data_IF_942438069501
#
_entry.id   IF_942438069501
#
_cell.length_a   1.000
_cell.length_b   1.000
_cell.length_c   1.000
_cell.angle_alpha   90.00
_cell.angle_beta   90.00
_cell.angle_gamma   90.00
#
_symmetry.space_group_name_H-M   'P 1'
#
loop_
_entity.id
_entity.type
_entity.pdbx_description
1 polymer ?
#
# COMPACT_ATOMS: atom_id res chain seq x y z
N UNK A 1 -21.33 8.07 -2.19
CA UNK A 1 -19.81 8.81 -1.94
C UNK A 1 -18.97 8.71 -3.37
N UNK A 2 -18.38 9.99 -3.44
CA UNK A 2 -17.24 9.82 -5.26
C UNK A 2 -16.18 8.99 -4.48
N UNK A 3 -15.72 8.14 -5.38
CA UNK A 3 -14.68 7.90 -5.59
C UNK A 3 -13.58 8.30 -6.03
N UNK A 4 -12.16 7.82 -5.44
CA UNK A 4 -10.60 8.99 -5.90
C UNK A 4 -10.32 7.57 -6.74
N UNK A 5 -10.57 6.50 -6.86
CA UNK A 5 -10.36 5.61 -7.25
C UNK A 5 -11.28 4.60 -7.61
N UNK A 6 -11.11 4.21 -9.11
CA UNK A 6 -11.99 3.01 -9.72
C UNK A 6 -11.48 2.40 -10.87
N UNK A 7 -11.48 1.01 -10.49
CA UNK A 7 -10.94 -0.28 -11.40
C UNK A 7 -11.97 -1.09 -11.90
N UNK A 8 -12.05 -0.95 -13.40
CA UNK A 8 -13.11 -1.65 -13.56
C UNK A 8 -12.29 -2.76 -14.67
N UNK A 9 -12.98 -4.12 -14.55
CA UNK A 9 -12.59 -5.56 -15.23
C UNK A 9 -10.96 -5.78 -15.76
N UNK A 10 -10.36 -4.81 -14.67
CA UNK A 10 -8.84 -4.80 -14.75
C UNK A 10 -7.89 -6.12 -14.95
N UNK A 11 -7.16 -6.20 -16.51
CA UNK A 11 -6.57 -7.60 -16.22
C UNK A 11 -5.40 -7.07 -16.52
N UNK A 12 -4.41 -7.56 -15.84
CA UNK A 12 -2.91 -7.39 -16.07
C UNK A 12 -1.97 -8.79 -15.69
N UNK A 13 -0.84 -9.01 -16.75
CA UNK A 13 0.16 -9.92 -16.55
C UNK A 13 1.69 -9.58 -16.98
N UNK A 14 2.39 -10.27 -16.15
CA UNK A 14 3.67 -10.35 -17.06
C UNK A 14 4.30 -11.06 -17.74
N UNK A 15 4.40 -10.67 -19.38
CA UNK A 15 4.55 -12.05 -20.35
C UNK A 15 3.00 -12.75 -20.44
N UNK A 16 3.44 -13.93 -20.23
CA UNK A 16 2.13 -15.02 -19.93
C UNK A 16 1.90 -15.13 -18.59
N UNK A 17 2.18 -14.93 -17.60
CA UNK A 17 1.82 -15.03 -16.58
C UNK A 17 0.72 -14.30 -16.19
N UNK A 18 -0.83 -14.29 -16.03
CA UNK A 18 -1.50 -13.67 -15.47
C UNK A 18 -1.60 -13.34 -13.99
N UNK A 19 -1.53 -12.15 -14.00
CA UNK A 19 -1.76 -11.79 -12.63
C UNK A 19 -2.79 -11.10 -11.24
N UNK A 20 -3.66 -9.79 -12.02
CA UNK A 20 -4.77 -9.43 -11.93
C UNK A 20 -6.00 -9.99 -13.23
N UNK A 21 -6.98 -10.50 -12.75
CA UNK A 21 -7.90 -10.92 -13.55
C UNK A 21 -9.55 -10.21 -13.47
N UNK A 22 -10.02 -9.52 -14.19
CA UNK A 22 -11.00 -8.79 -13.70
C UNK A 22 -11.58 -8.31 -12.89
N UNK A 23 -10.46 -7.69 -12.23
CA UNK A 23 -10.57 -6.58 -10.92
C UNK A 23 -11.53 -5.82 -10.81
N UNK A 24 -12.67 -5.71 -10.49
CA UNK A 24 -13.67 -4.41 -10.02
C UNK A 24 -13.68 -3.99 -8.43
N UNK A 25 -13.06 -2.48 -8.27
CA UNK A 25 -12.37 -1.66 -7.07
C UNK A 25 -13.27 -0.44 -7.07
N UNK A 26 -13.71 -0.26 -5.86
CA UNK A 26 -14.26 1.25 -5.68
C UNK A 26 -13.25 1.94 -4.53
N UNK A 27 -12.44 2.82 -4.36
CA UNK A 27 -11.82 3.91 -2.92
C UNK A 27 -12.27 4.46 -2.81
N UNK A 28 -13.68 4.90 -1.76
CA UNK A 28 -14.10 5.97 -1.79
C UNK A 28 -13.05 7.32 -1.08
N UNK A 29 -13.35 8.42 -1.37
CA UNK A 29 -12.39 9.64 -0.71
C UNK A 29 -12.85 10.07 0.65
N UNK A 30 -11.68 10.32 1.35
CA UNK A 30 -11.47 10.23 2.77
C UNK A 30 -11.36 9.22 3.64
N UNK A 31 -11.09 7.80 2.85
CA UNK A 31 -11.12 6.72 3.77
C UNK A 31 -10.14 6.10 3.64
N UNK A 32 -9.73 5.02 4.87
CA UNK A 32 -8.68 4.40 4.59
C UNK A 32 -9.00 2.90 4.05
N UNK A 33 -8.55 1.91 2.82
CA UNK A 33 -8.86 0.89 2.44
C UNK A 33 -7.60 0.26 2.48
N UNK A 34 -8.20 -0.91 3.16
CA UNK A 34 -7.18 -2.09 2.57
C UNK A 34 -6.87 -3.11 1.86
N UNK A 35 -6.16 -3.65 0.79
CA UNK A 35 -6.28 -4.12 0.07
C UNK A 35 -5.35 -5.59 0.65
N UNK A 36 -5.77 -6.64 1.03
CA UNK A 36 -5.16 -8.01 1.55
C UNK A 36 -5.28 -8.49 1.13
N UNK A 37 -4.08 -9.72 1.54
CA UNK A 37 -4.05 -11.32 0.46
C UNK A 37 -2.61 -11.65 1.14
N UNK A 38 -2.35 -13.06 0.22
CA UNK A 38 -0.81 -13.43 0.20
C UNK A 38 0.27 -13.19 -0.46
N UNK A 39 1.25 -13.40 -0.19
CA UNK A 39 2.86 -13.34 -1.10
C UNK A 39 2.00 -13.64 -2.75
N UNK A 40 2.59 -12.41 -3.74
CA UNK A 40 2.65 -13.07 -5.06
C UNK A 40 1.15 -12.59 -5.37
N UNK A 41 -0.40 -12.39 -4.57
CA UNK A 41 -1.61 -12.10 -4.96
C UNK A 41 -1.38 -10.80 -5.99
N UNK A 42 -0.80 -9.93 -5.88
CA UNK A 42 -1.00 -8.69 -7.05
C UNK A 42 -0.75 -7.38 -6.58
N UNK A 43 -0.71 -7.22 -5.28
CA UNK A 43 -1.76 -6.25 -4.32
C UNK A 43 -0.31 -5.36 -4.44
N UNK A 44 1.08 -5.39 -4.64
CA UNK A 44 2.06 -3.81 -5.13
C UNK A 44 1.83 -3.93 -6.61
N UNK A 45 1.26 -4.90 -7.40
CA UNK A 45 0.99 -4.72 -8.95
C UNK A 45 -0.18 -3.68 -8.97
N UNK A 46 -1.25 -3.83 -8.24
CA UNK A 46 -2.66 -2.93 -7.59
C UNK A 46 -1.87 -1.57 -7.74
N UNK A 47 -1.26 -1.00 -6.69
CA UNK A 47 -0.40 0.39 -6.53
C UNK A 47 -0.06 0.57 -7.69
N UNK A 48 0.97 -0.14 -8.72
CA UNK A 48 1.87 0.53 -9.57
C UNK A 48 1.15 0.68 -11.03
N UNK A 49 -0.51 0.15 -11.03
CA UNK A 49 -1.02 0.52 -12.36
C UNK A 49 -2.03 1.61 -11.54
N UNK A 50 -2.38 2.13 -10.36
CA UNK A 50 -3.06 3.34 -9.91
C UNK A 50 -1.84 4.32 -10.14
N UNK A 51 -0.42 4.05 -9.42
CA UNK A 51 0.61 4.97 -10.01
C UNK A 51 1.05 5.46 -11.52
N UNK A 52 0.14 4.35 -12.06
CA UNK A 52 0.34 4.72 -13.67
C UNK A 52 2.00 4.14 -14.03
N UNK A 53 2.64 3.36 -13.38
CA UNK A 53 3.91 2.18 -13.70
C UNK A 53 3.89 1.34 -14.80
N UNK A 54 2.63 0.74 -14.54
CA UNK A 54 2.60 -0.08 -15.44
C UNK A 54 1.03 0.44 -16.37
N UNK A 55 1.24 -0.75 -17.45
CA UNK A 55 -0.18 -0.35 -18.36
C UNK A 55 -1.37 -1.81 -17.90
N UNK A 56 -2.42 -1.35 -17.77
CA UNK A 56 -3.52 -2.85 -17.66
C UNK A 56 -3.28 -3.56 -19.27
N UNK A 57 -3.79 -4.91 -19.80
CA UNK A 57 -3.89 -5.64 -20.49
C UNK A 57 -4.74 -5.12 -21.16
N UNK A 58 -6.47 -4.79 -20.47
CA UNK A 58 -7.33 -4.73 -20.31
C UNK A 58 -8.31 -3.84 -19.13
N UNK A 59 -9.33 -3.37 -19.48
CA UNK A 59 -9.88 -2.65 -18.49
C UNK A 59 -9.45 -1.43 -17.97
N UNK A 60 -9.77 -0.62 -17.21
CA UNK A 60 -9.23 0.37 -16.59
C UNK A 60 -9.13 0.76 -15.31
N UNK A 61 -8.38 1.93 -14.80
CA UNK A 61 -7.43 2.50 -13.76
C UNK A 61 -8.40 3.80 -13.82
N UNK A 62 -9.01 4.27 -13.35
CA UNK A 62 -9.34 5.71 -12.52
C UNK A 62 -9.04 6.66 -11.92
N UNK A 63 -8.63 7.42 -11.98
CA UNK A 63 -7.60 8.50 -10.36
C UNK A 63 -8.31 10.09 -10.50
N UNK A 64 -9.34 10.11 -9.69
CA UNK A 64 -9.73 11.87 -9.40
C UNK A 64 -10.40 11.70 -10.99
N UNK A 65 -11.21 10.84 -11.95
CA UNK A 65 -11.85 10.87 -12.49
C UNK A 65 -11.01 10.80 -13.77
N UNK A 66 -9.79 10.73 -14.36
CA UNK A 66 -8.61 10.37 -15.39
C UNK A 66 -8.60 9.13 -15.32
N UNK A 67 -8.36 8.67 -16.77
CA UNK A 67 -7.90 7.28 -16.86
C UNK A 67 -6.59 7.14 -17.08
N UNK A 68 -5.59 6.61 -16.38
CA UNK A 68 -4.31 6.48 -15.90
C UNK A 68 -3.49 6.39 -17.43
N UNK A 69 -4.09 5.58 -17.89
CA UNK A 69 -3.30 4.44 -18.79
C UNK A 69 -3.31 5.57 -20.47
N UNK A 70 -4.38 6.62 -20.45
CA UNK A 70 -4.57 6.92 -21.52
C UNK A 70 -3.81 8.17 -21.57
N UNK A 71 -3.30 8.75 -20.56
CA UNK A 71 -2.89 10.12 -20.17
C UNK A 71 -1.20 10.35 -20.58
N UNK A 72 -0.96 11.79 -21.45
CA UNK A 72 -0.28 12.03 -21.91
C UNK A 72 1.42 11.96 -20.19
N UNK A 73 2.43 12.41 -20.63
CA UNK A 73 3.45 12.28 -20.21
C UNK A 73 3.48 13.15 -18.82
N UNK A 74 2.95 14.47 -19.36
CA UNK A 74 3.02 15.39 -18.40
C UNK A 74 1.21 15.62 -17.95
N UNK A 75 0.29 14.78 -18.04
CA UNK A 75 -0.87 14.64 -17.42
C UNK A 75 -0.36 13.78 -16.58
N UNK A 76 0.25 12.29 -16.49
CA UNK A 76 0.34 11.46 -15.60
C UNK A 76 1.61 11.87 -14.62
N UNK A 77 2.40 12.49 -14.97
CA UNK A 77 3.12 13.91 -13.93
C UNK A 77 2.21 14.67 -13.22
N UNK A 78 1.46 15.39 -13.66
CA UNK A 78 0.35 16.24 -12.94
C UNK A 78 -0.76 15.23 -11.90
N UNK A 79 -1.00 14.13 -12.43
CA UNK A 79 -1.38 13.29 -11.78
C UNK A 79 -0.93 13.02 -10.35
N UNK A 80 0.30 12.68 -10.68
CA UNK A 80 1.30 12.08 -9.10
C UNK A 80 1.97 13.09 -8.61
N UNK A 81 1.53 14.26 -8.69
CA UNK A 81 1.98 15.24 -7.75
C UNK A 81 0.81 15.39 -6.58
N UNK A 82 -0.48 14.68 -7.15
CA UNK A 82 -2.03 14.81 -6.10
C UNK A 82 -1.69 12.98 -5.50
N UNK A 83 -0.69 12.46 -5.47
CA UNK A 83 -0.57 10.98 -5.23
C UNK A 83 0.83 11.02 -4.12
N UNK A 84 0.64 10.65 -2.53
CA UNK A 84 1.66 9.99 -2.42
C UNK A 84 2.37 8.56 -2.30
N UNK A 85 3.09 8.09 -1.94
CA UNK A 85 3.32 6.47 -2.10
C UNK A 85 4.49 6.20 -1.25
N UNK A 86 4.26 5.35 -0.18
CA UNK A 86 5.46 4.92 1.37
C UNK A 86 5.37 3.68 0.34
N UNK A 87 6.93 3.58 -0.28
CA UNK A 87 7.56 1.85 -0.53
C UNK A 87 7.62 1.10 0.60
N UNK A 88 7.92 -0.39 0.35
CA UNK A 88 8.02 -0.99 1.46
C UNK A 88 9.11 -1.21 1.94
N UNK A 89 10.78 -0.67 1.18
CA UNK A 89 12.04 -0.57 1.86
C UNK A 89 12.17 1.29 2.09
N UNK A 90 10.68 2.14 2.15
CA UNK A 90 11.02 3.05 2.55
C UNK A 90 11.87 4.15 1.67
N UNK A 91 12.72 3.82 0.63
CA UNK A 91 13.15 3.93 -0.33
C UNK A 91 13.89 5.29 -0.40
N UNK A 92 14.38 5.49 1.18
CA UNK A 92 14.98 7.10 1.38
C UNK A 92 16.16 7.22 0.51
N UNK A 93 16.54 8.40 0.39
CA UNK A 93 17.82 8.63 -0.47
C UNK A 93 19.10 8.35 0.62
N UNK A 94 19.83 7.80 0.99
CA UNK A 94 21.09 7.54 1.90
C UNK A 94 21.89 8.25 2.06
N UNK A 95 21.79 9.45 0.96
CA UNK A 95 22.80 10.35 1.16
C UNK A 95 22.46 11.89 1.85
N UNK A 96 21.21 12.12 1.80
CA UNK A 96 20.54 13.03 2.25
C UNK A 96 19.82 12.57 3.58
N UNK A 97 19.92 14.12 5.09
CA UNK A 97 19.28 13.81 5.81
C UNK A 97 17.73 13.70 5.38
N UNK A 98 16.93 13.32 6.93
CA UNK A 98 15.63 13.46 6.96
C UNK A 98 15.25 14.84 6.79
N UNK A 99 15.57 15.75 7.21
CA UNK A 99 15.10 17.29 6.12
C UNK A 99 15.25 16.95 5.01
N UNK A 100 16.54 16.63 3.94
CA UNK A 100 16.40 16.97 2.90
C UNK A 100 15.25 15.38 1.84
N UNK A 101 15.24 14.47 2.64
CA UNK A 101 14.41 13.76 2.25
C UNK A 101 13.01 13.83 1.48
N UNK A 102 12.63 15.11 2.62
CA UNK A 102 11.10 15.17 3.23
C UNK A 102 11.05 16.63 1.97
N UNK A 103 12.28 17.44 2.07
CA UNK A 103 12.22 18.36 1.11
C UNK A 103 12.41 18.29 -0.74
N UNK A 104 13.07 17.42 -0.58
CA UNK A 104 12.77 16.52 -2.36
C UNK A 104 12.14 16.53 -2.92
N UNK A 105 11.01 16.42 -2.64
CA UNK A 105 9.63 16.86 -3.30
C UNK A 105 8.97 18.28 -3.44
N UNK A 106 9.21 18.91 -2.35
CA UNK A 106 8.65 20.45 -2.02
C UNK A 106 9.61 21.29 -3.28
N UNK A 107 10.63 20.67 -3.52
CA UNK A 107 11.84 21.65 -4.62
C UNK A 107 11.27 20.84 -5.18
N UNK A 108 11.32 19.97 -5.82
CA UNK A 108 10.87 19.26 -7.42
C UNK A 108 9.77 20.26 -7.86
N UNK A 109 8.76 20.21 -7.09
CA UNK A 109 7.57 20.52 -7.44
C UNK A 109 6.67 21.84 -7.28
N UNK A 110 7.98 22.45 -6.39
CA UNK A 110 7.10 24.41 -6.29
C UNK A 110 8.22 25.15 -5.76
N UNK A 111 8.00 26.43 -6.23
CA UNK A 111 8.63 27.29 -5.83
C UNK A 111 8.59 28.03 -4.70
N UNK A 112 8.48 27.38 -3.74
CA UNK A 112 8.30 28.14 -2.21
C UNK A 112 9.59 28.18 -2.13
N UNK A 113 9.78 29.82 -1.37
CA UNK A 113 10.45 30.77 -0.48
C UNK A 113 11.69 29.70 0.47
N UNK A 114 12.84 30.02 0.62
CA UNK A 114 13.29 28.65 1.84
C UNK A 114 12.73 28.67 3.04
N UNK A 115 12.48 29.89 3.29
CA UNK A 115 11.92 30.21 4.96
C UNK A 115 10.42 29.35 4.85
N UNK A 116 9.88 28.92 4.16
CA UNK A 116 8.41 28.49 3.96
C UNK A 116 8.96 26.87 4.02
N UNK A 117 9.57 26.83 2.82
CA UNK A 117 9.80 25.42 2.98
C UNK A 117 10.56 24.53 3.47
N UNK A 118 11.65 25.15 4.57
CA UNK A 118 12.07 25.07 6.13
C UNK A 118 10.97 24.77 7.02
N UNK A 119 9.89 25.48 6.97
CA UNK A 119 8.89 25.83 8.08
C UNK A 119 7.96 24.59 7.49
N UNK A 120 7.52 24.40 6.48
CA UNK A 120 6.43 23.28 5.79
C UNK A 120 7.57 21.93 6.27
N UNK A 121 8.45 21.57 5.75
CA UNK A 121 9.36 20.54 6.41
C UNK A 121 9.68 20.36 7.72
N UNK A 122 9.89 21.31 8.53
CA UNK A 122 9.60 20.53 10.24
C UNK A 122 8.71 19.79 10.80
N UNK A 123 7.30 21.08 9.86
CA UNK A 123 6.04 20.39 10.62
C UNK A 123 5.83 19.19 9.86
N UNK A 124 5.83 18.66 8.52
CA UNK A 124 5.91 17.44 8.02
C UNK A 124 6.72 16.49 9.10
N UNK A 125 7.70 16.35 9.13
CA UNK A 125 8.66 16.02 10.20
C UNK A 125 8.08 15.82 12.04
N UNK A 126 7.54 16.93 12.43
CA UNK A 126 6.67 17.18 13.36
C UNK A 126 5.56 15.88 13.60
N UNK A 127 4.78 16.08 12.30
CA UNK A 127 3.19 15.57 11.99
C UNK A 127 3.68 13.77 12.60
N UNK A 128 4.89 13.59 12.20
CA UNK A 128 5.78 12.68 12.35
C UNK A 128 6.64 11.86 13.37
N UNK A 129 6.55 12.38 14.61
CA UNK A 129 7.66 12.66 15.86
C UNK A 129 8.78 13.17 15.13
N UNK A 130 9.64 13.75 14.50
CA UNK A 130 10.90 13.43 14.01
C UNK A 130 11.53 15.01 14.09
N UNK A 131 10.85 16.03 13.75
CA UNK A 131 11.56 17.00 13.92
C UNK A 131 12.39 17.40 14.53
N UNK A 132 13.27 16.60 15.55
CA UNK A 132 14.43 17.05 16.03
C UNK A 132 15.34 16.28 15.50
N UNK A 133 15.15 14.98 14.78
CA UNK A 133 16.01 14.07 14.23
C UNK A 133 16.36 14.26 12.52
N UNK A 134 15.61 15.84 12.30
CA UNK A 134 15.44 16.67 10.58
C UNK A 134 16.97 16.65 10.29
N UNK A 135 18.26 16.82 10.96
CA UNK A 135 19.98 16.52 10.66
C UNK A 135 20.26 15.22 10.36
N UNK A 136 19.79 14.07 10.99
CA UNK A 136 20.32 12.58 11.13
C UNK A 136 19.85 11.99 9.51
N UNK A 137 20.59 11.43 9.08
CA UNK A 137 20.88 10.88 7.66
C UNK A 137 19.79 9.52 8.01
N UNK A 138 19.55 8.61 6.80
CA UNK A 138 18.86 7.00 7.21
C UNK A 138 20.17 6.45 7.57
N UNK A 139 21.21 6.29 7.58
CA UNK A 139 22.41 5.29 9.15
C UNK A 139 22.18 5.66 10.18
N UNK A 140 21.91 6.99 10.49
CA UNK A 140 22.23 7.08 12.20
C UNK A 140 20.48 7.37 12.85
N UNK A 141 19.74 6.56 11.81
CA UNK A 141 18.20 6.53 12.55
C UNK A 141 17.43 5.44 12.60
N UNK A 142 16.70 4.29 13.45
CA UNK A 142 16.34 2.99 13.37
C UNK A 142 15.49 2.82 12.00
N UNK A 143 15.16 1.70 11.74
CA UNK A 143 14.22 1.24 10.95
C UNK A 143 12.62 2.11 11.02
N UNK A 144 12.17 2.04 12.17
CA UNK A 144 10.80 2.77 12.45
C UNK A 144 11.04 4.26 12.25
N UNK A 145 12.21 4.60 12.47
CA UNK A 145 12.39 6.41 12.29
C UNK A 145 12.30 6.73 10.56
N UNK A 146 13.34 5.44 10.11
CA UNK A 146 13.36 6.02 8.72
C UNK A 146 11.96 5.83 7.85
N UNK A 147 10.86 4.52 8.04
CA UNK A 147 9.78 4.37 7.62
C UNK A 147 8.76 6.04 8.19
N UNK A 148 9.04 6.38 9.30
CA UNK A 148 8.20 7.26 9.63
C UNK A 148 8.62 8.72 8.90
N UNK A 149 9.94 8.99 8.43
CA UNK A 149 10.66 9.63 7.55
C UNK A 149 9.75 9.61 6.19
N UNK A 150 10.11 8.57 5.59
CA UNK A 150 9.20 8.31 4.61
C UNK A 150 7.66 8.70 4.06
N UNK A 151 7.19 8.11 5.58
CA UNK A 151 5.73 9.00 5.28
C UNK A 151 5.81 10.45 5.48
N UNK A 152 6.47 11.18 6.18
CA UNK A 152 6.52 12.84 6.15
C UNK A 152 7.28 12.90 4.31
N UNK A 153 7.75 12.44 4.07
CA UNK A 153 8.01 12.66 2.47
C UNK A 153 6.66 12.27 1.42
N UNK A 154 5.80 11.03 2.07
CA UNK A 154 5.05 10.97 0.53
C UNK A 154 3.98 11.82 1.04
N UNK A 155 3.70 12.28 2.24
CA UNK A 155 2.48 13.44 2.67
C UNK A 155 3.27 14.96 2.34
N UNK A 156 4.47 15.11 2.35
CA UNK A 156 5.02 16.10 2.06
C UNK A 156 4.16 17.65 0.73
N UNK A 157 3.68 17.12 0.19
CA UNK A 157 2.62 17.82 -1.19
C UNK A 157 1.32 17.65 -0.94
N UNK A 158 1.17 17.40 0.48
CA UNK A 158 -0.42 17.39 0.79
C UNK A 158 -1.26 16.95 -0.40
N UNK A 159 -1.15 15.83 -0.31
CA UNK A 159 -1.76 14.48 -1.51
C UNK A 159 -3.14 14.05 -1.35
N UNK A 160 -4.11 14.18 -2.10
CA UNK A 160 -5.07 13.46 -1.95
C UNK A 160 -5.48 12.15 -1.76
N UNK A 161 -4.63 11.56 -2.39
CA UNK A 161 -4.29 10.09 -2.46
C UNK A 161 -3.39 10.02 -1.94
N UNK A 162 -3.14 8.70 -0.65
CA UNK A 162 -1.87 8.41 0.02
C UNK A 162 -1.42 6.40 -0.46
N UNK A 163 -0.49 6.13 -0.70
CA UNK A 163 -0.50 4.31 -1.12
C UNK A 163 0.18 4.06 -0.47
N UNK A 164 0.05 2.85 0.36
CA UNK A 164 1.62 2.29 0.83
C UNK A 164 1.38 1.40 0.87
N UNK A 165 2.72 0.62 0.54
CA UNK A 165 2.96 -0.82 0.32
C UNK A 165 3.51 -1.35 1.41
N UNK A 166 3.11 -2.72 2.16
CA UNK A 166 3.54 -3.01 3.32
C UNK A 166 4.29 -2.02 4.32
N UNK A 167 3.61 -1.23 5.29
CA UNK A 167 4.08 -0.08 5.63
C UNK A 167 4.51 -0.89 7.18
N UNK A 168 4.13 -1.82 7.06
CA UNK A 168 4.39 -2.80 8.64
C UNK A 168 5.62 -3.66 8.74
N UNK A 169 5.79 -3.52 7.53
CA UNK A 169 6.85 -5.09 7.16
C UNK A 169 8.45 -4.55 7.56
N UNK A 170 8.94 -5.72 8.52
CA UNK A 170 9.83 -5.78 9.35
C UNK A 170 9.95 -4.58 10.24
N UNK A 171 8.81 -4.43 10.75
CA UNK A 171 8.72 -3.12 12.33
C UNK A 171 8.79 -4.54 13.69
N UNK A 172 8.89 -3.51 14.56
CA UNK A 172 8.52 -4.61 16.11
C UNK A 172 6.93 -3.91 16.05
N UNK A 173 6.65 -5.13 17.42
CA UNK A 173 4.83 -4.40 16.85
C UNK A 173 4.38 -2.99 17.79
N UNK A 174 5.38 -2.65 18.73
CA UNK A 174 5.13 -1.11 18.90
C UNK A 174 5.37 0.00 17.98
N UNK A 175 6.62 -0.64 17.51
CA UNK A 175 6.60 0.61 15.63
C UNK A 175 5.47 0.55 14.66
N UNK A 176 4.91 -0.75 14.94
CA UNK A 176 3.89 -0.92 13.92
C UNK A 176 2.54 -0.72 14.59
N UNK A 177 2.06 -0.47 15.44
CA UNK A 177 1.11 0.05 16.42
C UNK A 177 1.19 1.68 15.91
N UNK A 178 1.98 2.27 16.53
CA UNK A 178 2.60 3.91 16.17
C UNK A 178 2.23 4.02 14.53
N UNK A 179 2.90 3.11 13.62
CA UNK A 179 2.98 4.06 12.16
C UNK A 179 1.10 3.72 11.61
N UNK A 180 0.65 2.49 12.31
CA UNK A 180 -0.82 2.37 11.95
C UNK A 180 -1.85 3.73 12.63
N UNK A 181 -1.69 3.83 13.81
CA UNK A 181 -2.19 5.40 14.45
C UNK A 181 -1.25 6.39 13.50
N UNK A 182 -0.26 6.46 13.12
CA UNK A 182 0.23 8.00 12.35
C UNK A 182 -0.69 7.72 10.65
N UNK A 183 -0.97 6.24 9.83
CA UNK A 183 -1.71 6.69 8.66
C UNK A 183 -2.77 7.22 9.16
N UNK A 184 -4.01 6.49 10.45
CA UNK A 184 -5.22 6.95 10.81
C UNK A 184 -5.31 8.54 10.84
N UNK A 185 -4.56 8.47 11.72
CA UNK A 185 -4.54 10.40 12.15
C UNK A 185 -3.97 11.84 11.02
N UNK A 186 -2.96 10.76 9.87
CA UNK A 186 -2.38 11.69 8.71
C UNK A 186 -4.08 11.66 7.78
N UNK A 187 -4.74 10.46 7.68
CA UNK A 187 -5.55 10.77 6.91
C UNK A 187 -6.70 11.26 7.48
N UNK A 188 -7.06 11.41 8.58
CA UNK A 188 -8.30 11.96 8.93
C UNK A 188 -7.37 13.50 8.69
N UNK A 189 -6.47 14.33 9.64
CA UNK A 189 -6.16 15.42 9.60
C UNK A 189 -6.03 16.27 7.90
N UNK A 190 -5.59 15.20 7.01
CA UNK A 190 -5.27 15.86 5.83
C UNK A 190 -6.48 15.65 4.63
N UNK A 191 -7.51 14.57 5.29
CA UNK A 191 -9.04 14.79 4.56
C UNK A 191 -9.01 13.65 3.24
N UNK A 192 -7.35 12.86 3.44
CA UNK A 192 -7.14 12.19 2.30
C UNK A 192 -7.30 11.01 2.15
N UNK A 193 -7.30 10.11 0.93
CA UNK A 193 -7.84 8.78 0.67
C UNK A 193 -6.25 7.81 0.98
N UNK A 194 -6.66 6.78 1.73
CA UNK A 194 -5.21 5.89 2.41
C UNK A 194 -5.62 4.23 1.20
N UNK A 195 -5.00 4.37 0.50
CA UNK A 195 -4.83 2.47 0.03
C UNK A 195 -4.07 2.02 0.45
N UNK A 196 -4.14 0.82 1.41
CA UNK A 196 -2.67 0.12 2.10
C UNK A 196 -2.91 -1.26 1.95
N UNK A 197 -1.46 -1.62 1.55
CA UNK A 197 -1.64 -3.01 0.83
C UNK A 197 -0.90 -3.41 1.90
N UNK A 198 -1.27 -4.38 2.60
CA UNK A 198 -0.83 -5.21 3.66
C UNK A 198 -0.81 -7.05 3.92
N UNK A 199 -0.10 -7.24 4.92
CA UNK A 199 -0.78 -9.21 4.95
C UNK A 199 -0.95 -8.85 6.89
N UNK A 200 -0.56 -8.03 7.22
CA UNK A 200 -0.59 -7.60 8.74
C UNK A 200 -2.67 -7.07 8.81
N UNK A 201 -3.06 -8.19 10.13
CA UNK A 201 -4.45 -8.29 9.73
C UNK A 201 -4.74 -7.08 11.04
N UNK A 202 -3.95 -7.36 12.00
CA UNK A 202 -4.04 -6.83 13.17
C UNK A 202 -4.40 -5.08 13.07
N UNK A 203 -3.12 -4.84 12.60
CA UNK A 203 -2.92 -3.23 12.05
C UNK A 203 -3.66 -2.78 11.03
N UNK A 204 -3.88 -3.47 10.03
CA UNK A 204 -4.55 -2.93 9.15
C UNK A 204 -6.36 -2.87 9.54
N UNK A 205 -6.75 -3.72 10.23
CA UNK A 205 -7.94 -4.01 10.69
C UNK A 205 -8.87 -2.62 11.49
N UNK A 206 -7.47 -2.36 12.60
CA UNK A 206 -7.40 -1.18 13.28
C UNK A 206 -7.46 -0.17 13.12
N UNK A 207 -7.18 0.30 11.67
CA UNK A 207 -7.42 1.41 10.96
C UNK A 207 -8.18 1.73 9.95
N UNK A 208 -8.83 0.33 8.90
CA UNK A 208 -9.23 0.45 7.35
C UNK A 208 -10.46 0.56 7.79
N UNK A 209 -11.14 1.61 7.19
CA UNK A 209 -12.57 1.63 6.81
C UNK A 209 -13.55 0.23 5.69
N UNK A 210 -12.70 -0.03 5.35
CA UNK A 210 -13.14 -1.07 3.95
C UNK A 210 -11.69 -2.08 3.90
N UNK A 211 -12.24 -3.45 3.49
CA UNK A 211 -11.25 -4.12 3.08
C UNK A 211 -11.39 -4.75 1.87
N UNK A 212 -10.37 -5.16 1.23
CA UNK A 212 -10.09 -6.36 -0.17
C UNK A 212 -9.42 -7.40 -0.01
N UNK A 213 -10.30 -8.65 0.08
CA UNK A 213 -9.54 -9.88 -0.21
C UNK A 213 -8.93 -10.23 -1.33
N UNK A 214 -7.35 -10.29 -1.79
CA UNK A 214 -7.47 -10.20 -3.14
C UNK A 214 -6.42 -11.77 -2.67
N UNK A 215 -6.65 -12.70 -3.89
CA UNK A 215 -6.40 -14.17 -3.97
C UNK A 215 -6.70 -14.39 -5.08
N UNK A 216 -5.41 -15.22 -6.02
CA UNK A 216 -5.12 -15.34 -7.45
C UNK A 216 -5.16 -14.93 -7.96
N UNK A 217 -5.31 -13.02 -7.91
CA UNK A 217 -5.47 -11.97 -8.82
C UNK A 217 -7.07 -11.85 -8.51
N UNK A 218 -7.56 -12.53 -7.87
CA UNK A 218 -9.02 -11.86 -8.31
C UNK A 218 -9.61 -11.43 -6.77
N UNK A 219 -10.77 -10.76 -6.11
CA UNK A 219 -11.37 -10.52 -5.10
C UNK A 219 -12.00 -11.64 -4.38
N UNK A 220 -11.54 -12.04 -3.88
CA UNK A 220 -12.19 -13.12 -2.84
C UNK A 220 -13.50 -12.81 -2.15
N UNK A 221 -13.54 -12.06 -1.20
CA UNK A 221 -14.04 -11.16 -0.31
C UNK A 221 -13.63 -9.76 -0.23
N UNK A 222 -14.81 -8.70 0.22
CA UNK A 222 -14.74 -7.69 0.49
C UNK A 222 -15.78 -7.16 1.47
N UNK A 223 -15.43 -5.82 1.87
CA UNK A 223 -16.12 -5.56 3.37
C UNK A 223 -15.43 -4.69 4.15
N UNK A 224 -16.26 -4.11 5.47
CA UNK A 224 -15.85 -3.58 6.57
C UNK A 224 -15.13 -4.81 7.20
N UNK A 225 -13.96 -4.14 8.22
CA UNK A 225 -13.28 -5.01 8.98
C UNK A 225 -14.36 -5.85 9.79
N UNK A 226 -14.90 -5.15 10.65
CA UNK A 226 -15.85 -6.52 11.27
C UNK A 226 -16.46 -8.06 10.39
N UNK A 227 -16.86 -7.40 9.25
CA UNK A 227 -17.86 -8.23 8.17
C UNK A 227 -16.93 -9.10 7.91
N UNK A 228 -15.43 -8.83 7.74
CA UNK A 228 -13.91 -9.99 7.23
C UNK A 228 -14.03 -10.71 8.90
N UNK A 229 -14.09 -10.31 9.81
CA UNK A 229 -13.63 -10.92 11.14
C UNK A 229 -15.19 -11.89 11.12
N UNK A 230 -15.89 -11.27 11.01
CA UNK A 230 -17.49 -12.72 10.85
C UNK A 230 -17.15 -13.16 10.01
N UNK A 231 -16.53 -13.26 8.88
CA UNK A 231 -16.47 -13.88 7.45
C UNK A 231 -16.59 -15.49 7.55
N UNK A 232 -17.26 -16.16 6.94
CA UNK A 232 -17.14 -17.49 6.83
C UNK A 232 -16.92 -17.95 5.62
N UNK A 233 -16.00 -17.48 4.49
CA UNK A 233 -15.17 -17.92 3.24
C UNK A 233 -13.63 -18.37 3.93
N UNK A 234 -13.67 -19.49 3.09
CA UNK A 234 -12.72 -20.05 4.00
C UNK A 234 -11.56 -19.42 3.59
N UNK A 235 -11.14 -18.65 2.59
CA UNK A 235 -9.70 -17.71 2.60
C UNK A 235 -9.64 -16.75 3.46
N UNK A 236 -10.69 -16.05 3.93
CA UNK A 236 -10.68 -15.15 4.81
C UNK A 236 -10.15 -15.56 6.29
N UNK A 237 -11.04 -16.81 6.65
CA UNK A 237 -11.03 -17.11 7.91
C UNK A 237 -9.62 -17.79 7.91
N UNK A 238 -9.01 -18.63 6.88
CA UNK A 238 -7.76 -18.99 7.10
C UNK A 238 -6.71 -17.73 7.42
N UNK A 239 -6.96 -16.67 6.80
CA UNK A 239 -5.75 -15.49 6.63
C UNK A 239 -6.00 -14.78 7.80
N UNK A 240 -7.15 -14.45 8.39
CA UNK A 240 -7.36 -13.89 9.78
C UNK A 240 -7.58 -14.49 10.61
N UNK A 241 -7.36 -15.91 10.82
CA UNK A 241 -6.99 -16.64 11.79
C UNK A 241 -5.96 -16.99 11.84
N UNK A 242 -4.73 -16.92 10.77
CA UNK A 242 -4.00 -17.73 10.67
C UNK A 242 -3.68 -19.15 10.75
N UNK A 243 -5.16 -19.74 10.35
CA UNK A 243 -4.83 -21.04 10.45
C UNK A 243 -3.98 -21.88 9.06
N UNK A 244 -2.96 -22.68 10.08
CA UNK A 244 -2.05 -23.36 8.82
C UNK A 244 -2.61 -24.30 7.71
N UNK A 245 -3.99 -25.19 7.95
CA UNK A 245 -4.81 -25.82 6.54
C UNK A 245 -6.54 -24.69 6.16
N UNK A 246 -6.66 -25.16 4.96
CA UNK A 246 -7.31 -24.23 4.29
C UNK A 246 -6.94 -23.79 2.88
N UNK A 247 -7.50 -23.00 2.36
CA UNK A 247 -7.23 -23.11 0.79
C UNK A 247 -6.12 -22.89 -0.10
N UNK A 248 -5.28 -22.22 1.30
CA UNK A 248 -3.99 -22.17 0.69
C UNK A 248 -2.67 -23.12 1.45
N UNK A 249 -2.42 -24.18 0.66
CA UNK A 249 -2.11 -24.96 0.92
C UNK A 249 -0.78 -25.35 1.44
N UNK A 250 -0.17 -26.29 2.37
CA UNK A 250 1.10 -26.06 3.11
C UNK A 250 2.03 -26.13 1.97
N UNK A 251 2.08 -27.64 1.20
CA UNK A 251 2.74 -28.07 -0.14
C UNK A 251 2.49 -27.36 -0.82
N UNK A 252 3.38 -27.38 -1.34
CA UNK A 252 3.46 -26.80 -3.14
C UNK A 252 2.71 -27.69 -4.21
N UNK A 253 1.60 -27.59 -5.01
CA UNK A 253 1.43 -28.80 -5.84
C UNK A 253 2.16 -29.49 -6.70
N UNK A 254 2.08 -30.75 -6.89
CA UNK A 254 2.69 -31.94 -6.83
C UNK A 254 2.51 -33.09 -6.75
N UNK A 255 2.82 -34.12 -6.91
CA UNK A 255 3.01 -35.35 -6.65
C UNK A 255 2.79 -35.82 -5.33
N UNK A 256 2.38 -36.58 -4.47
CA UNK A 256 2.29 -36.84 -2.97
C UNK A 256 3.56 -37.67 -2.81
N UNK A 257 4.71 -37.60 -1.86
CA UNK A 257 5.67 -38.11 -1.01
C UNK A 257 5.78 -39.65 -1.75
N UNK A 258 4.25 -40.17 -1.14
CA UNK A 258 3.93 -41.62 -1.10
C UNK A 258 3.93 -41.97 -2.68
N UNK A 259 3.41 -40.99 -3.87
CA UNK A 259 3.83 -41.60 -5.22
C UNK A 259 5.33 -41.26 -5.74
N UNK A 260 6.11 -40.38 -5.33
CA UNK A 260 7.48 -40.37 -5.55
C UNK A 260 7.94 -41.30 -5.30
N UNK A 261 7.79 -41.78 -3.96
CA UNK A 261 9.15 -43.07 -3.14
C UNK A 261 8.14 -44.42 -4.07
N UNK A 262 7.00 -44.56 -4.75
CA UNK A 262 6.50 -45.70 -5.11
C UNK A 262 5.30 -46.91 -4.15
N UNK A 263 5.37 -45.84 -2.91
CA UNK A 263 4.94 -46.51 -2.00
C UNK A 263 3.28 -46.73 -1.83
N UNK A 264 3.05 -48.00 -2.13
CA UNK A 264 1.83 -48.63 -2.61
C UNK A 264 1.08 -47.79 -1.33
N UNK A 265 -0.29 -47.26 -1.31
CA UNK A 265 -1.17 -46.84 0.00
C UNK A 265 -1.59 -48.31 0.02
N UNK A 266 -1.38 -48.46 1.69
CA UNK A 266 -1.97 -49.72 2.26
C UNK A 266 -4.17 -48.64 2.22
N UNK A 267 -4.55 -49.97 1.67
CA UNK A 267 -5.88 -49.28 1.69
C UNK A 267 -6.75 -49.36 3.10
#
# INVERSE_FOLDING_TARGET
MANIVEIRDLQFGYGERSILSGLNMDFARGKVIAVMGGSGSGKTTILRLIGGQLRPQSGSVKVDGETVHTLSTSGLYALRRKMGMLFQSGALFTDLTAFENVAFPLREHTDLPPELLNSLVLLKLNAVGLRNAAQLKPSEISGGMARRVALARAIALDPSLIMYDEPFAGLDPISMGVTANLIRKLNDALGSTSILVSHDVHESFGIADYVYFLSQGQIVAQGTPAEMLASTHPYVKQFVNAEPDGPVPFHYPGKSLAEDLGMKGRG
#
